data_IF_159149917472
#
_entry.id   IF_159149917472
#
_cell.length_a   1.000
_cell.length_b   1.000
_cell.length_c   1.000
_cell.angle_alpha   90.00
_cell.angle_beta   90.00
_cell.angle_gamma   90.00
#
_symmetry.space_group_name_H-M   'P 1'
#
loop_
_entity.id
_entity.type
_entity.pdbx_description
1 polymer ?
#
# COMPACT_ATOMS: atom_id res chain seq x y z
N UNK A 1 -26.73 3.44 10.97
CA UNK A 1 -26.52 4.13 12.75
C UNK A 1 -25.34 3.54 13.65
N UNK A 2 -24.84 2.50 13.73
CA UNK A 2 -23.44 2.42 14.29
C UNK A 2 -22.66 3.35 14.69
N UNK A 3 -21.71 3.99 13.40
CA UNK A 3 -20.77 4.72 13.25
C UNK A 3 -21.38 6.20 13.46
N UNK A 4 -21.96 6.52 13.67
CA UNK A 4 -22.46 7.79 14.23
C UNK A 4 -22.19 7.80 16.11
N UNK A 5 -22.90 6.89 16.73
CA UNK A 5 -22.13 6.72 18.16
C UNK A 5 -20.95 6.69 18.42
N UNK A 6 -19.73 7.22 17.64
CA UNK A 6 -18.49 7.24 17.94
C UNK A 6 -17.84 8.66 17.30
N UNK A 7 -18.76 9.51 17.07
CA UNK A 7 -18.40 10.58 16.01
C UNK A 7 -18.39 11.63 16.69
N UNK A 8 -17.49 12.54 17.14
CA UNK A 8 -17.29 14.15 17.95
C UNK A 8 -17.35 14.76 16.61
N UNK A 9 -17.38 16.57 17.53
CA UNK A 9 -17.56 17.65 16.75
C UNK A 9 -15.74 17.94 16.53
N UNK A 10 -15.44 18.15 15.24
CA UNK A 10 -13.88 18.10 14.72
C UNK A 10 -13.51 16.93 14.51
N UNK A 11 -14.11 15.83 14.11
CA UNK A 11 -13.72 14.61 13.47
C UNK A 11 -13.11 14.85 12.22
N UNK A 12 -12.42 14.23 11.92
CA UNK A 12 -11.86 14.19 10.55
C UNK A 12 -12.45 13.59 9.57
N UNK A 13 -12.17 13.47 7.96
CA UNK A 13 -12.81 12.56 7.46
C UNK A 13 -12.12 11.52 7.34
N UNK A 14 -10.40 11.20 7.51
CA UNK A 14 -10.16 10.27 7.96
C UNK A 14 -10.04 9.38 8.89
N UNK A 15 -10.67 9.92 10.42
CA UNK A 15 -10.94 9.06 11.51
C UNK A 15 -12.30 8.80 11.47
N UNK A 16 -13.12 9.61 10.74
CA UNK A 16 -14.79 8.70 10.20
C UNK A 16 -14.48 7.61 8.82
N UNK A 17 -13.45 7.85 8.06
CA UNK A 17 -13.41 6.53 7.33
C UNK A 17 -12.83 5.32 8.22
N UNK A 18 -12.08 5.49 8.81
CA UNK A 18 -11.36 4.45 10.02
C UNK A 18 -12.55 3.68 10.89
N UNK A 19 -12.76 4.67 11.46
CA UNK A 19 -14.38 4.16 12.28
C UNK A 19 -15.09 3.83 11.46
N UNK A 20 -15.45 3.84 10.53
CA UNK A 20 -16.29 3.49 9.71
C UNK A 20 -16.09 2.00 9.34
N UNK A 21 -14.81 1.39 8.76
CA UNK A 21 -13.85 0.38 8.54
C UNK A 21 -14.01 -0.45 9.71
N UNK A 22 -13.87 0.10 11.08
CA UNK A 22 -13.84 -1.13 12.15
C UNK A 22 -15.20 -1.14 12.18
N UNK A 23 -16.09 -0.49 12.21
CA UNK A 23 -16.92 -1.01 12.66
C UNK A 23 -17.80 -1.79 11.83
N UNK A 24 -17.60 -1.81 10.44
CA UNK A 24 -17.82 -3.00 9.38
C UNK A 24 -17.07 -4.18 9.67
N UNK A 25 -15.77 -3.93 10.18
CA UNK A 25 -15.52 -5.35 10.34
C UNK A 25 -15.99 -5.81 12.00
N UNK A 26 -16.48 -5.18 12.53
CA UNK A 26 -17.15 -5.73 13.23
C UNK A 26 -18.06 -6.47 13.06
N UNK A 27 -19.05 -5.40 12.41
CA UNK A 27 -20.00 -6.50 11.58
C UNK A 27 -19.82 -8.01 10.71
N UNK A 28 -18.84 -8.05 10.33
CA UNK A 28 -18.73 -9.69 9.69
C UNK A 28 -18.89 -10.88 10.42
N UNK A 29 -19.17 -11.04 11.71
CA UNK A 29 -19.77 -11.81 12.54
C UNK A 29 -21.16 -12.50 12.28
N UNK A 30 -21.73 -11.44 11.27
CA UNK A 30 -23.40 -11.48 11.13
C UNK A 30 -23.04 -11.57 9.37
N UNK A 31 -22.54 -11.08 8.82
CA UNK A 31 -22.13 -11.53 7.35
C UNK A 31 -20.98 -11.40 6.62
N UNK A 32 -19.97 -12.25 6.08
CA UNK A 32 -18.83 -12.19 5.75
C UNK A 32 -18.57 -11.11 4.56
N UNK A 33 -19.87 -10.72 3.92
CA UNK A 33 -19.14 -9.52 3.18
C UNK A 33 -18.90 -8.15 3.41
N UNK A 34 -19.21 -7.99 5.07
CA UNK A 34 -18.84 -6.76 6.07
C UNK A 34 -17.46 -6.43 6.03
N UNK A 35 -16.57 -8.19 6.13
CA UNK A 35 -15.13 -7.95 6.07
C UNK A 35 -14.86 -7.22 4.62
N UNK A 36 -15.02 -7.56 3.67
CA UNK A 36 -15.31 -6.95 2.28
C UNK A 36 -15.51 -5.30 2.51
N UNK A 37 -16.40 -5.27 2.54
CA UNK A 37 -16.43 -3.69 2.97
C UNK A 37 -15.55 -2.77 3.97
N UNK A 38 -15.50 -3.31 5.04
CA UNK A 38 -14.51 -2.71 5.74
C UNK A 38 -13.14 -2.61 5.18
N UNK A 39 -12.61 -3.65 4.72
CA UNK A 39 -11.33 -3.58 3.24
C UNK A 39 -11.56 -2.48 2.72
N UNK A 40 -12.58 -2.51 1.69
CA UNK A 40 -12.92 -1.59 0.91
C UNK A 40 -12.85 -0.29 1.53
N UNK A 41 -13.23 0.44 2.47
CA UNK A 41 -13.19 1.53 2.80
C UNK A 41 -12.00 1.70 3.31
N UNK A 42 -11.33 0.82 4.24
CA UNK A 42 -9.82 1.37 4.67
C UNK A 42 -8.76 1.31 3.46
N UNK A 43 -8.99 0.52 2.60
CA UNK A 43 -8.15 0.72 0.83
C UNK A 43 -8.61 2.37 0.78
N UNK A 44 -9.82 2.59 0.39
CA UNK A 44 -10.41 3.89 -0.50
C UNK A 44 -9.84 5.05 0.78
N UNK A 45 -9.25 5.19 2.01
CA UNK A 45 -9.09 5.83 3.09
C UNK A 45 -7.86 6.18 2.19
N UNK A 46 -6.38 4.89 2.65
CA UNK A 46 -5.12 4.92 2.05
C UNK A 46 -5.18 5.23 0.80
N UNK A 47 -5.72 5.39 0.01
CA UNK A 47 -6.01 5.81 -1.31
C UNK A 47 -5.53 7.47 -2.02
N UNK A 48 -6.85 7.86 -0.72
CA UNK A 48 -6.89 9.54 -0.44
C UNK A 48 -5.35 9.93 -0.05
N UNK A 49 -4.91 9.35 0.92
CA UNK A 49 -3.83 9.48 1.93
C UNK A 49 -2.28 9.27 0.51
N UNK A 50 -2.32 8.64 0.07
CA UNK A 50 -0.89 7.96 -0.56
C UNK A 50 -1.17 8.29 -2.30
N UNK A 51 0.19 8.72 -2.83
CA UNK A 51 0.58 9.03 -4.40
C UNK A 51 -0.21 7.98 -5.31
N UNK A 52 -0.89 8.27 -6.62
CA UNK A 52 -1.62 7.22 -7.68
C UNK A 52 -0.18 7.01 -8.06
N UNK A 53 0.91 7.10 -8.76
CA UNK A 53 1.86 7.68 -10.04
C UNK A 53 2.84 6.52 -8.59
N UNK A 54 3.14 5.20 -8.95
CA UNK A 54 4.27 4.62 -8.46
C UNK A 54 5.43 5.25 -8.24
N UNK A 55 6.21 5.77 -9.51
CA UNK A 55 7.70 6.00 -9.77
C UNK A 55 7.49 7.66 -8.84
N UNK A 56 6.70 8.64 -8.82
CA UNK A 56 6.64 9.35 -7.76
C UNK A 56 6.42 9.10 -6.26
N UNK A 57 5.85 7.86 -5.79
CA UNK A 57 5.68 7.55 -4.04
C UNK A 57 7.04 6.92 -4.43
N UNK A 58 8.01 5.72 -5.62
CA UNK A 58 9.33 5.57 -5.16
C UNK A 58 10.53 6.55 -4.79
N UNK A 59 10.14 7.87 -5.42
CA UNK A 59 11.12 9.06 -5.83
C UNK A 59 11.31 9.36 -4.41
N UNK A 60 9.90 9.70 -3.83
CA UNK A 60 9.51 10.15 -2.15
C UNK A 60 10.68 9.26 -1.57
N UNK A 61 10.01 8.38 -1.53
CA UNK A 61 11.10 6.88 -0.73
C UNK A 61 12.60 6.96 -0.28
N UNK A 62 12.60 7.56 -1.79
CA UNK A 62 13.87 7.87 -1.73
C UNK A 62 14.98 8.67 -1.55
N UNK A 63 13.86 9.99 -2.08
CA UNK A 63 14.73 11.01 -1.20
C UNK A 63 14.21 11.61 0.71
N UNK A 64 13.69 10.61 0.73
CA UNK A 64 12.96 10.25 2.43
C UNK A 64 13.85 11.65 3.17
N UNK A 65 14.43 12.32 4.09
CA UNK A 65 14.77 12.48 5.11
C UNK A 65 13.98 13.04 6.32
N UNK A 66 15.07 12.06 7.18
CA UNK A 66 14.04 11.75 8.72
C UNK A 66 14.14 13.06 9.04
N UNK A 67 13.02 13.78 10.00
CA UNK A 67 12.57 15.07 10.05
C UNK A 67 12.94 15.26 11.39
N UNK A 68 13.37 14.37 12.81
CA UNK A 68 14.00 14.73 13.44
C UNK A 68 15.53 14.99 13.41
N UNK A 69 16.74 14.24 12.41
CA UNK A 69 18.15 14.46 12.39
C UNK A 69 18.62 15.02 11.51
N UNK A 70 17.47 15.21 10.73
CA UNK A 70 17.82 16.01 8.91
C UNK A 70 18.48 15.23 8.15
N UNK A 71 19.01 14.07 8.35
CA UNK A 71 20.23 13.24 7.71
C UNK A 71 19.04 12.40 6.81
N UNK A 72 19.88 12.41 5.25
CA UNK A 72 18.83 11.45 4.33
C UNK A 72 19.06 9.63 4.69
N UNK A 73 17.72 8.99 5.11
CA UNK A 73 17.43 8.16 5.24
C UNK A 73 16.63 7.33 4.17
N UNK A 74 16.91 7.27 2.80
CA UNK A 74 16.35 6.12 1.90
C UNK A 74 15.86 5.02 2.12
N UNK A 75 14.61 4.72 2.02
CA UNK A 75 13.73 3.54 2.28
C UNK A 75 14.13 2.76 1.13
N UNK A 76 14.47 3.02 0.05
CA UNK A 76 14.75 2.33 -1.49
C UNK A 76 16.31 2.65 -1.83
N UNK A 77 16.94 1.52 -2.52
CA UNK A 77 18.05 1.75 -3.12
C UNK A 77 18.41 2.23 -4.46
N UNK A 78 19.52 3.28 -4.86
CA UNK A 78 19.80 3.87 -6.11
C UNK A 78 19.65 3.45 -7.10
N UNK A 79 20.07 1.72 -7.12
CA UNK A 79 19.76 0.90 -7.88
C UNK A 79 18.38 1.26 -8.40
N UNK A 80 17.29 0.29 -7.40
CA UNK A 80 15.76 0.28 -7.36
C UNK A 80 15.77 1.55 -8.29
N UNK A 81 15.64 2.19 -7.59
CA UNK A 81 15.32 3.79 -7.84
C UNK A 81 15.42 4.27 -9.27
N UNK A 82 16.71 3.88 -9.65
CA UNK A 82 17.33 4.56 -11.25
C UNK A 82 16.19 3.34 -12.20
N UNK A 83 16.20 2.32 -12.28
CA UNK A 83 15.33 1.14 -12.81
C UNK A 83 14.32 1.45 -13.21
N UNK A 84 13.62 2.48 -11.96
CA UNK A 84 11.94 2.85 -11.94
C UNK A 84 11.91 4.08 -12.86
N UNK A 85 12.86 5.08 -12.35
CA UNK A 85 12.67 6.30 -13.53
C UNK A 85 13.09 5.60 -14.71
N UNK A 86 13.63 4.97 -15.37
CA UNK A 86 13.84 4.57 -16.42
C UNK A 86 12.84 3.81 -17.26
N UNK A 87 12.04 3.07 -16.46
CA UNK A 87 11.36 2.31 -16.59
C UNK A 87 9.47 3.17 -16.56
N UNK A 88 9.71 4.34 -16.08
CA UNK A 88 8.23 4.56 -15.07
C UNK A 88 6.73 4.78 -15.35
N UNK A 89 6.82 5.17 -17.31
CA UNK A 89 6.18 5.19 -17.97
C UNK A 89 5.07 3.83 -17.75
N UNK A 90 6.08 2.15 -18.61
CA UNK A 90 5.99 1.17 -18.72
C UNK A 90 5.44 0.59 -17.52
N UNK A 91 5.93 0.72 -15.94
CA UNK A 91 5.69 0.21 -14.54
C UNK A 91 4.47 1.07 -14.19
N UNK A 92 4.27 2.62 -14.17
CA UNK A 92 3.05 3.20 -14.15
C UNK A 92 2.22 2.42 -14.48
N UNK A 93 1.89 2.41 -16.05
CA UNK A 93 1.22 1.71 -16.92
C UNK A 93 0.09 0.00 -16.05
N UNK A 94 1.18 -0.65 -15.71
CA UNK A 94 1.26 -1.80 -15.72
C UNK A 94 0.33 -2.32 -14.29
N UNK A 95 0.45 -1.44 -13.24
CA UNK A 95 -0.08 -1.28 -12.08
C UNK A 95 -1.95 -0.93 -12.21
N UNK A 96 -2.39 -1.68 -11.57
CA UNK A 96 -3.86 -2.20 -11.57
C UNK A 96 -4.20 -1.96 -10.28
N UNK A 97 -4.83 -0.62 -9.83
CA UNK A 97 -5.04 -0.20 -8.15
C UNK A 97 -6.49 -0.72 -7.62
N UNK A 98 -7.08 -0.87 -8.28
CA UNK A 98 -8.30 -1.81 -8.21
C UNK A 98 -8.36 -3.51 -7.31
N UNK A 99 -7.22 -3.79 -7.65
CA UNK A 99 -6.44 -5.43 -7.39
C UNK A 99 -6.65 -5.12 -5.69
N UNK A 100 -5.96 -3.71 -5.34
CA UNK A 100 -6.52 -2.87 -3.77
C UNK A 100 -7.77 -3.57 -3.21
N UNK A 101 -8.98 -3.14 -3.46
CA UNK A 101 -9.89 -3.87 -3.19
C UNK A 101 -10.27 -5.49 -3.25
N UNK A 102 -9.32 -6.14 -3.31
CA UNK A 102 -9.69 -7.65 -3.65
C UNK A 102 -9.48 -8.12 -1.62
N UNK A 103 -8.30 -7.70 -1.28
CA UNK A 103 -8.43 -7.64 0.72
C UNK A 103 -9.23 -7.73 0.85
N UNK A 104 -9.23 -8.86 2.16
CA UNK A 104 -9.90 -8.59 3.30
C UNK A 104 -9.76 -7.78 4.39
N UNK A 105 -9.91 -7.02 5.08
CA UNK A 105 -9.65 -6.58 5.94
C UNK A 105 -8.91 -6.44 7.11
N UNK A 106 -8.59 -7.78 7.62
CA UNK A 106 -7.65 -8.26 8.36
C UNK A 106 -6.32 -8.37 7.51
N UNK A 107 -6.13 -9.26 6.34
CA UNK A 107 -5.27 -9.15 5.39
C UNK A 107 -4.64 -7.54 5.11
N UNK A 108 -5.33 -6.78 4.69
CA UNK A 108 -4.81 -5.28 4.16
C UNK A 108 -4.29 -4.68 5.61
N UNK A 109 -5.08 -4.58 7.20
CA UNK A 109 -4.59 -4.21 8.14
C UNK A 109 -3.12 -5.04 8.51
N UNK A 110 -3.17 -5.95 8.49
CA UNK A 110 -1.62 -6.59 8.14
C UNK A 110 -0.69 -6.12 7.06
N UNK A 111 -0.61 -5.88 6.18
CA UNK A 111 -0.08 -5.00 5.14
C UNK A 111 0.54 -3.80 5.54
N UNK A 112 -0.79 -2.81 5.83
CA UNK A 112 -0.99 -1.99 6.67
C UNK A 112 0.16 -1.41 7.85
N UNK A 113 0.34 -2.46 9.34
CA UNK A 113 1.08 -2.36 10.02
C UNK A 113 2.39 -2.82 9.65
N UNK A 114 2.62 -3.62 9.11
CA UNK A 114 3.95 -4.34 9.12
C UNK A 114 4.73 -4.40 7.34
N UNK A 115 3.99 -4.13 6.31
CA UNK A 115 4.54 -4.18 5.28
C UNK A 115 5.11 -2.97 4.66
N UNK A 116 3.34 -2.04 4.22
CA UNK A 116 3.34 -0.87 3.56
C UNK A 116 4.86 0.14 4.63
N UNK A 117 5.30 0.45 3.56
CA UNK A 117 6.42 1.98 4.08
C UNK A 117 6.02 2.70 4.49
N UNK A 118 6.20 3.51 5.14
CA UNK A 118 5.65 4.36 6.48
C UNK A 118 6.71 5.99 6.43
N UNK A 119 5.73 7.49 5.78
CA UNK A 119 6.76 7.82 6.06
C UNK A 119 5.83 9.37 7.54
N UNK A 120 7.25 9.52 8.06
CA UNK A 120 6.51 10.36 9.51
C UNK A 120 5.48 9.40 10.39
N UNK A 121 6.08 8.22 10.06
CA UNK A 121 4.66 7.51 11.12
C UNK A 121 2.99 7.17 10.36
N UNK A 122 3.39 7.62 8.83
CA UNK A 122 1.50 7.63 8.04
C UNK A 122 1.65 6.64 6.81
N UNK A 123 0.99 5.66 6.72
CA UNK A 123 1.38 4.73 5.40
C UNK A 123 1.95 5.91 4.36
N UNK A 124 2.57 5.47 3.58
CA UNK A 124 2.72 6.39 2.16
C UNK A 124 2.50 5.35 0.91
N UNK A 125 2.52 4.02 1.23
CA UNK A 125 2.79 2.84 0.38
C UNK A 125 1.31 2.32 -0.38
N UNK A 126 0.91 2.38 -1.72
CA UNK A 126 0.04 1.21 -1.48
C UNK A 126 0.21 -0.25 -1.87
N UNK A 127 -0.84 -1.11 -1.32
CA UNK A 127 -0.21 -2.97 -1.54
C UNK A 127 -0.12 -2.53 -3.04
N UNK A 128 -0.64 -2.05 -4.22
CA UNK A 128 0.20 -2.31 -5.52
C UNK A 128 1.33 -1.79 -5.48
N UNK A 129 2.04 -0.86 -4.95
CA UNK A 129 3.08 -0.35 -4.79
C UNK A 129 4.36 -1.44 -4.37
N UNK A 130 3.74 -1.99 -3.03
CA UNK A 130 4.77 -2.70 -2.45
C UNK A 130 4.68 -4.57 -3.28
N UNK A 131 3.82 -4.62 -3.73
CA UNK A 131 4.18 -5.52 -4.88
C UNK A 131 4.78 -5.65 -6.12
N UNK A 132 4.84 -3.89 -6.28
CA UNK A 132 5.48 -3.98 -7.95
C UNK A 132 6.86 -3.75 -7.47
N UNK A 133 7.45 -2.84 -6.33
CA UNK A 133 8.66 -2.65 -5.73
C UNK A 133 9.28 -4.66 -5.24
N UNK A 134 8.61 -5.34 -5.02
CA UNK A 134 9.16 -6.24 -4.33
C UNK A 134 9.20 -7.16 -5.76
N UNK A 135 8.70 -7.53 -6.73
CA UNK A 135 9.18 -7.35 -8.44
C UNK A 135 10.14 -6.76 -8.81
N UNK A 136 10.36 -5.92 -8.87
CA UNK A 136 11.91 -4.91 -9.76
C UNK A 136 12.94 -5.34 -8.60
N UNK A 137 12.73 -5.72 -7.25
CA UNK A 137 13.87 -5.71 -6.08
C UNK A 137 14.42 -7.17 -6.36
N UNK A 138 13.44 -7.96 -7.63
CA UNK A 138 13.47 -9.63 -7.51
C UNK A 138 14.59 -9.26 -9.13
N UNK A 139 13.91 -8.70 -9.99
CA UNK A 139 14.53 -9.35 -11.36
C UNK A 139 14.84 -7.73 -12.05
N UNK A 140 14.99 -6.87 -11.08
CA UNK A 140 15.86 -5.75 -11.35
C UNK A 140 15.72 -4.96 -12.98
N UNK A 141 16.43 -5.44 -13.84
CA UNK A 141 16.30 -4.59 -15.00
C UNK A 141 15.98 -5.21 -16.20
N UNK A 142 15.11 -6.97 -15.74
CA UNK A 142 14.33 -7.73 -16.95
C UNK A 142 12.99 -7.18 -16.48
N UNK A 143 11.94 -6.28 -17.16
CA UNK A 143 11.06 -5.44 -16.57
C UNK A 143 10.13 -6.09 -17.13
N UNK A 144 10.25 -7.17 -18.23
CA UNK A 144 9.22 -7.80 -18.87
C UNK A 144 8.67 -9.17 -17.15
N UNK A 145 9.88 -10.09 -16.79
CA UNK A 145 9.73 -10.51 -15.58
C UNK A 145 9.10 -9.88 -14.48
N UNK A 146 9.32 -8.78 -14.27
CA UNK A 146 9.03 -7.82 -13.08
C UNK A 146 7.63 -8.00 -13.22
N UNK A 147 7.27 -7.05 -14.69
CA UNK A 147 5.52 -7.31 -14.41
C UNK A 147 4.68 -8.57 -14.45
N UNK A 148 5.24 -9.66 -15.23
CA UNK A 148 5.00 -11.06 -15.08
C UNK A 148 4.86 -11.60 -13.63
N UNK A 149 5.76 -11.36 -12.71
CA UNK A 149 5.84 -11.38 -10.98
C UNK A 149 4.90 -10.78 -10.62
N UNK A 150 4.66 -9.30 -10.76
CA UNK A 150 3.90 -8.25 -10.14
C UNK A 150 2.12 -8.69 -10.35
N UNK A 151 1.86 -9.08 -11.83
CA UNK A 151 0.50 -9.63 -12.19
C UNK A 151 0.53 -11.13 -11.54
N UNK A 152 1.29 -11.63 -11.28
CA UNK A 152 0.78 -12.98 -10.36
C UNK A 152 0.51 -13.14 -9.27
N UNK A 153 1.61 -12.17 -8.12
CA UNK A 153 1.11 -11.60 -6.80
C UNK A 153 0.33 -10.62 -6.58
N UNK A 154 -0.23 -10.12 -7.46
CA UNK A 154 -1.18 -8.89 -7.30
C UNK A 154 -2.62 -9.50 -7.82
N UNK A 155 -3.08 -10.41 -8.45
CA UNK A 155 -4.02 -11.62 -8.54
C UNK A 155 -3.78 -12.84 -7.51
N UNK A 156 -3.05 -13.40 -6.64
CA UNK A 156 -2.41 -13.53 -5.25
C UNK A 156 -2.03 -15.11 -5.76
N UNK A 157 -1.80 -15.37 -6.89
CA UNK A 157 -1.43 -16.97 -7.38
C UNK A 157 0.04 -16.91 -6.32
N UNK A 158 0.17 -16.69 -6.05
CA UNK A 158 1.63 -16.64 -5.08
C UNK A 158 2.22 -15.35 -4.42
N UNK A 159 2.72 -15.74 -3.15
CA UNK A 159 3.28 -14.67 -2.23
C UNK A 159 4.45 -15.02 -2.04
N UNK A 160 5.60 -14.28 -1.94
CA UNK A 160 7.24 -14.46 -1.45
C UNK A 160 6.91 -14.55 -0.13
N UNK A 161 7.77 -14.92 0.84
CA UNK A 161 8.23 -14.53 2.07
C UNK A 161 8.46 -13.63 2.45
N UNK A 162 7.94 -13.04 4.29
CA UNK A 162 8.10 -12.05 4.70
C UNK A 162 9.35 -11.59 4.91
N UNK A 163 10.87 -11.83 4.66
CA UNK A 163 11.91 -11.25 4.62
C UNK A 163 12.08 -10.58 2.80
N UNK A 164 11.57 -11.27 1.99
CA UNK A 164 11.54 -10.57 0.47
C UNK A 164 10.61 -9.14 0.43
N UNK A 165 9.63 -9.34 1.18
CA UNK A 165 8.61 -8.55 1.36
C UNK A 165 8.91 -7.13 2.22
N UNK A 166 9.99 -7.12 2.59
CA UNK A 166 10.46 -6.48 3.59
C UNK A 166 11.40 -5.18 2.90
N UNK A 167 12.52 -6.17 2.44
CA UNK A 167 13.95 -5.82 2.34
C UNK A 167 14.37 -5.78 0.71
N UNK A 168 12.97 -6.11 -0.44
CA UNK A 168 12.89 -6.15 -1.82
C UNK A 168 13.29 -4.72 -2.19
#
# INVERSE_FOLDING_TARGET
QKVIQGVYPGVTTVELDELAAQTAAYCATQHPDYSKLAARIAVSNLHKQSTKVFSEAITKFHSYMHPKTGFAAPLISDKVHEVVTANAERLNAAIIHDRDFEFDYFGFKTLEKSYLFKLDGKVAERPQHMIMRVAIGIHMDDIDAAIETYNLMSQKFFTHATPTLFNS
#
